data_IF_344738554678
#
_entry.id   IF_344738554678
#
_cell.length_a   1.000
_cell.length_b   1.000
_cell.length_c   1.000
_cell.angle_alpha   90.00
_cell.angle_beta   90.00
_cell.angle_gamma   90.00
#
_symmetry.space_group_name_H-M   'P 1'
#
loop_
_entity.id
_entity.type
_entity.pdbx_description
1 polymer ?
#
# COMPACT_ATOMS: atom_id res chain seq x y z
N UNK A 1 -1.68 10.12 -15.31
CA UNK A 1 -2.28 9.05 -14.80
C UNK A 1 -1.45 8.10 -15.42
N UNK A 2 -1.97 6.73 -15.23
CA UNK A 2 -0.73 5.69 -16.02
C UNK A 2 -1.14 5.95 -17.41
N UNK A 3 -1.71 6.08 -18.48
CA UNK A 3 -1.77 6.72 -19.58
C UNK A 3 -1.00 7.98 -20.30
N UNK A 4 -0.89 8.71 -19.24
CA UNK A 4 0.10 9.86 -19.19
C UNK A 4 1.59 9.19 -19.18
N UNK A 5 2.52 8.59 -18.23
CA UNK A 5 3.03 7.69 -18.01
C UNK A 5 3.68 7.21 -19.30
N UNK A 6 2.85 6.51 -19.86
CA UNK A 6 3.18 5.57 -21.07
C UNK A 6 3.39 6.71 -21.82
N UNK A 7 2.44 7.70 -22.48
CA UNK A 7 2.24 8.67 -23.13
C UNK A 7 3.83 9.60 -23.69
N UNK A 8 4.29 9.71 -22.00
CA UNK A 8 5.90 10.46 -21.96
C UNK A 8 6.83 9.67 -22.46
N UNK A 9 6.83 8.98 -21.54
CA UNK A 9 8.45 7.53 -21.52
C UNK A 9 8.02 6.61 -22.26
N UNK A 10 7.14 6.24 -23.03
CA UNK A 10 6.27 5.07 -23.94
C UNK A 10 7.19 3.55 -23.14
N UNK A 11 7.70 2.94 -24.02
CA UNK A 11 7.64 1.56 -23.41
C UNK A 11 8.60 1.54 -21.87
N UNK A 12 9.53 2.72 -21.84
CA UNK A 12 10.30 2.41 -20.44
C UNK A 12 8.69 2.77 -19.40
N UNK A 13 7.56 3.36 -19.72
CA UNK A 13 6.54 3.21 -19.06
C UNK A 13 6.20 2.24 -18.42
N UNK A 14 6.75 0.87 -19.32
CA UNK A 14 5.90 -0.76 -19.10
C UNK A 14 6.28 -1.15 -17.71
N UNK A 15 7.77 -0.69 -17.26
CA UNK A 15 8.33 -0.70 -16.15
C UNK A 15 7.72 -0.64 -15.09
N UNK A 16 6.86 0.89 -14.88
CA UNK A 16 6.18 1.02 -13.52
C UNK A 16 5.00 0.32 -13.59
N UNK A 17 4.37 -0.44 -14.89
CA UNK A 17 3.20 -1.37 -14.76
C UNK A 17 3.82 -2.57 -14.05
N UNK A 18 4.86 -2.92 -14.27
CA UNK A 18 5.51 -4.63 -14.15
C UNK A 18 5.36 -4.16 -12.71
N UNK A 19 6.69 -3.55 -12.53
CA UNK A 19 6.97 -2.98 -10.87
C UNK A 19 5.65 -3.15 -10.06
N UNK A 20 4.36 -2.16 -9.93
CA UNK A 20 3.38 -2.13 -9.57
C UNK A 20 2.58 -3.39 -9.54
N UNK A 21 2.73 -4.17 -10.63
CA UNK A 21 1.72 -5.65 -10.35
C UNK A 21 2.62 -6.67 -9.46
N UNK A 22 4.09 -6.70 -9.82
CA UNK A 22 5.12 -7.48 -9.20
C UNK A 22 5.09 -7.31 -7.79
N UNK A 23 5.19 -5.97 -7.29
CA UNK A 23 5.04 -5.35 -6.20
C UNK A 23 3.64 -5.96 -4.94
N UNK A 24 2.24 -5.71 -5.95
CA UNK A 24 1.35 -6.48 -5.23
C UNK A 24 1.18 -7.88 -4.78
N UNK A 25 1.77 -9.14 -6.08
CA UNK A 25 2.08 -10.06 -6.03
C UNK A 25 2.97 -10.41 -4.61
N UNK A 26 3.80 -9.80 -4.42
CA UNK A 26 5.20 -9.90 -3.27
C UNK A 26 4.29 -9.62 -1.96
N UNK A 27 3.42 -8.61 -2.14
CA UNK A 27 2.99 -7.94 -0.64
C UNK A 27 1.72 -9.30 -0.31
N UNK A 28 0.79 -9.70 -1.18
CA UNK A 28 -0.05 -10.52 -1.16
C UNK A 28 1.04 -11.80 -0.81
N UNK A 29 1.91 -12.49 -1.03
CA UNK A 29 2.58 -13.22 -0.27
C UNK A 29 3.17 -13.53 0.69
N UNK A 30 3.81 -12.50 0.89
CA UNK A 30 4.30 -12.10 2.23
C UNK A 30 3.24 -11.82 3.53
N UNK A 31 2.21 -10.96 3.50
CA UNK A 31 1.56 -10.10 3.84
C UNK A 31 0.33 -11.50 4.43
N UNK A 32 -0.35 -11.88 3.24
CA UNK A 32 -1.52 -12.30 3.42
C UNK A 32 -1.08 -13.52 4.28
N UNK A 33 0.14 -14.29 3.75
CA UNK A 33 0.46 -15.44 4.71
C UNK A 33 0.80 -14.93 6.29
N UNK A 34 0.56 -13.71 6.89
CA UNK A 34 0.91 -13.37 7.89
C UNK A 34 -0.19 -13.04 8.45
N UNK A 35 -0.88 -12.14 7.44
CA UNK A 35 -2.78 -12.08 8.40
C UNK A 35 -3.63 -13.40 8.19
N UNK A 36 -3.45 -14.58 7.33
CA UNK A 36 -4.37 -15.62 7.46
C UNK A 36 -3.91 -16.43 9.08
N UNK A 37 -2.93 -16.52 9.49
CA UNK A 37 -2.13 -16.96 10.85
C UNK A 37 -2.53 -16.01 11.78
N UNK A 38 -2.49 -15.03 11.83
CA UNK A 38 -3.58 -13.32 13.00
C UNK A 38 -4.48 -13.84 13.02
N UNK A 39 -5.53 -13.85 11.66
CA UNK A 39 -6.92 -13.57 12.13
C UNK A 39 -7.57 -12.46 12.03
N UNK A 40 -6.46 -11.31 12.27
CA UNK A 40 -6.89 -10.14 12.23
C UNK A 40 -7.09 -9.19 10.88
N UNK A 41 -7.47 -8.18 10.53
CA UNK A 41 -7.81 -7.99 9.30
C UNK A 41 -7.51 -6.48 9.24
N UNK A 42 -7.36 -5.55 9.49
CA UNK A 42 -6.36 -4.35 9.58
C UNK A 42 -4.82 -4.58 9.92
N UNK A 43 -4.64 -3.60 8.82
CA UNK A 43 -2.65 -3.47 9.39
C UNK A 43 -2.29 -2.79 10.75
N UNK A 44 -3.29 -2.25 11.57
CA UNK A 44 -2.66 -1.26 13.02
C UNK A 44 -2.92 -2.57 13.77
N UNK A 45 -3.98 -3.01 13.54
CA UNK A 45 -4.28 -4.61 14.94
C UNK A 45 -3.05 -5.78 14.93
N UNK A 46 -2.85 -5.92 13.72
CA UNK A 46 -1.76 -6.89 13.67
C UNK A 46 -0.62 -6.70 13.77
N UNK A 47 0.04 -5.18 14.10
CA UNK A 47 1.29 -4.52 14.26
C UNK A 47 0.83 -4.44 16.40
N UNK A 48 0.12 -3.70 16.49
CA UNK A 48 -0.38 -3.67 17.84
C UNK A 48 -0.41 -5.29 18.65
N UNK A 49 -0.89 -6.12 18.36
CA UNK A 49 -0.74 -7.78 18.63
C UNK A 49 0.59 -7.74 18.46
N UNK A 50 1.21 -7.98 17.16
CA UNK A 50 2.67 -8.49 17.30
C UNK A 50 3.90 -7.53 18.36
N UNK A 51 3.91 -6.49 18.20
CA UNK A 51 4.38 -6.00 19.44
C UNK A 51 3.97 -5.68 20.84
N UNK A 52 2.46 -6.08 21.01
CA UNK A 52 2.14 -6.15 22.36
C UNK A 52 2.23 -4.96 22.77
N UNK A 53 1.46 -3.63 22.44
CA UNK A 53 2.17 -2.41 22.52
C UNK A 53 0.33 -1.57 21.86
N UNK A 54 -0.28 -0.48 23.02
CA UNK A 54 -0.91 0.36 22.27
C UNK A 54 -0.78 1.65 21.36
N UNK A 55 0.69 1.83 21.84
CA UNK A 55 1.44 3.10 20.95
C UNK A 55 1.40 2.42 19.92
N UNK A 56 2.20 1.35 19.91
CA UNK A 56 2.44 0.73 17.85
C UNK A 56 1.25 0.59 17.46
N UNK A 57 0.02 0.31 17.88
CA UNK A 57 -1.04 -0.07 17.45
C UNK A 57 -1.43 1.80 16.90
N UNK A 58 -1.78 2.70 18.13
CA UNK A 58 -2.15 3.71 17.46
C UNK A 58 -0.84 4.90 16.17
N UNK A 59 0.27 4.56 16.44
CA UNK A 59 1.44 4.85 15.54
C UNK A 59 0.99 4.48 13.89
N UNK A 60 0.51 2.95 14.00
CA UNK A 60 0.59 2.37 12.93
C UNK A 60 -1.12 2.76 11.76
N UNK A 61 -1.81 3.22 12.96
CA UNK A 61 -3.30 3.99 12.58
C UNK A 61 -2.81 4.67 11.30
N UNK A 62 -2.24 5.60 12.74
CA UNK A 62 -1.89 7.41 12.24
C UNK A 62 -1.37 7.16 10.27
N UNK A 63 -0.06 6.55 10.48
CA UNK A 63 0.49 6.09 9.40
C UNK A 63 -0.58 5.27 8.10
N UNK A 64 -1.37 4.77 8.50
CA UNK A 64 -2.20 3.75 7.56
C UNK A 64 -3.25 5.18 6.71
N UNK A 65 -3.74 6.18 8.14
CA UNK A 65 -4.74 6.89 7.74
C UNK A 65 -4.12 8.36 6.75
N UNK A 66 -2.80 8.48 7.05
CA UNK A 66 -1.71 9.59 6.33
C UNK A 66 -1.48 9.05 4.85
N UNK A 67 -1.33 7.62 4.63
CA UNK A 67 -0.78 6.97 3.64
C UNK A 67 -2.56 7.17 2.85
N UNK A 68 -3.63 7.12 3.14
CA UNK A 68 -4.93 6.92 2.67
C UNK A 68 -5.14 8.34 2.11
N UNK A 69 -4.61 9.61 3.02
CA UNK A 69 -5.06 11.03 2.55
C UNK A 69 -4.19 11.40 1.15
N UNK A 70 -2.65 10.76 1.55
CA UNK A 70 -1.62 10.82 0.13
C UNK A 70 -2.20 10.06 -0.78
N UNK A 71 -2.47 9.39 -1.30
CA UNK A 71 -3.17 8.13 -1.97
C UNK A 71 -4.45 9.15 -3.03
N UNK A 72 -5.20 9.72 -2.02
CA UNK A 72 -6.52 10.28 -2.54
C UNK A 72 -6.26 11.75 -2.77
N UNK A 73 -5.46 12.51 -2.54
CA UNK A 73 -4.63 14.00 -2.96
C UNK A 73 -4.18 13.52 -4.18
N UNK A 74 -3.32 12.40 -4.36
CA UNK A 74 -2.45 12.11 -5.96
C UNK A 74 -3.38 11.64 -6.92
N UNK A 75 -4.66 11.00 -6.19
CA UNK A 75 -5.61 10.66 -7.33
C UNK A 75 -6.26 11.85 -7.88
N UNK A 76 -7.01 12.86 -6.79
CA UNK A 76 -7.62 13.90 -7.35
C UNK A 76 -7.09 14.75 -8.32
N UNK A 77 -5.31 14.94 -8.04
CA UNK A 77 -4.27 15.62 -8.80
C UNK A 77 -4.37 14.54 -9.92
N UNK A 78 -4.31 13.33 -10.27
CA UNK A 78 -4.26 12.96 -11.70
C UNK A 78 -5.56 13.19 -12.36
N UNK A 79 -6.66 13.26 -11.99
CA UNK A 79 -7.83 13.15 -12.14
C UNK A 79 -8.34 14.84 -13.03
N UNK A 80 -7.48 15.61 -12.83
CA UNK A 80 -7.52 17.21 -13.36
C UNK A 80 -6.93 17.40 -13.93
#
# INVERSE_FOLDING_TARGET
GLADIIYLQGYQGLAYVIGWTGGYVLLLVLLASQIRRFGKFTAPDFVGERYGSAAARLIAAVISIAIAIIYCVAQFRGLA
#
